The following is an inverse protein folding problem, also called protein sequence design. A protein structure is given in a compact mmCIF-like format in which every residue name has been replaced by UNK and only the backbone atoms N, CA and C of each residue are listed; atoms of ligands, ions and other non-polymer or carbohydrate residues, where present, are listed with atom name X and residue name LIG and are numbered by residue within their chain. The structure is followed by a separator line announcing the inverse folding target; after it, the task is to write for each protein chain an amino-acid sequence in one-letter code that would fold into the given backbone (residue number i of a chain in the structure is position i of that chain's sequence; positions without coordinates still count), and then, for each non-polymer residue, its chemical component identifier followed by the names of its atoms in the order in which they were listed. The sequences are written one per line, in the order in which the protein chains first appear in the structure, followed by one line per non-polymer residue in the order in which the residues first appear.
data_IF_797409680104
#
_entry.id   IF_797409680104
#
_cell.length_a   1.000
_cell.length_b   1.000
_cell.length_c   1.000
_cell.angle_alpha   90.00
_cell.angle_beta   90.00
_cell.angle_gamma   90.00
#
_symmetry.space_group_name_H-M   'P 1'
#
loop_
_entity.id
_entity.type
_entity.pdbx_description
1 polymer ?
#
# COMPACT_ATOMS: atom_id res chain seq x y z
N UNK A 1 7.04 13.06 -12.65
CA UNK A 1 7.59 11.47 -12.17
C UNK A 1 6.13 10.83 -10.83
N UNK A 2 6.11 9.66 -10.74
CA UNK A 2 4.74 9.60 -9.70
C UNK A 2 5.37 8.31 -9.29
N UNK A 3 4.85 8.57 -7.64
CA UNK A 3 5.66 7.51 -6.66
C UNK A 3 4.74 6.55 -6.10
N UNK A 4 4.70 5.28 -6.05
CA UNK A 4 3.69 4.67 -5.48
C UNK A 4 3.74 4.29 -4.12
N UNK A 5 2.97 4.82 -3.58
CA UNK A 5 2.63 4.68 -1.62
C UNK A 5 2.37 3.41 -1.69
N UNK A 6 2.53 2.03 -1.29
CA UNK A 6 2.11 1.26 -0.18
C UNK A 6 2.55 0.65 1.38
N UNK A 7 1.36 0.02 1.94
CA UNK A 7 1.48 -0.50 2.88
C UNK A 7 1.74 -2.26 2.95
N UNK A 8 3.12 -2.36 3.40
CA UNK A 8 3.05 -4.29 3.69
C UNK A 8 2.19 -5.33 4.95
N UNK A 9 2.25 -3.69 5.68
CA UNK A 9 1.33 -4.29 7.35
C UNK A 9 -0.50 -4.39 6.38
N UNK A 10 -1.20 -3.32 5.88
CA UNK A 10 -2.56 -3.66 5.59
C UNK A 10 -3.12 -2.20 4.91
N UNK A 11 -4.05 -2.25 4.29
CA UNK A 11 -4.50 -0.86 3.99
C UNK A 11 -5.21 -0.03 4.41
N UNK A 12 -5.90 -0.46 5.59
CA UNK A 12 -5.98 0.08 6.73
C UNK A 12 -5.12 1.55 7.38
N UNK A 13 -3.79 1.06 7.52
CA UNK A 13 -2.71 1.54 7.86
C UNK A 13 -2.26 2.26 6.64
N UNK A 14 -1.71 1.78 5.60
CA UNK A 14 -1.87 2.83 3.99
C UNK A 14 -3.10 3.90 4.22
N UNK A 15 -4.36 3.37 4.41
CA UNK A 15 -5.06 5.06 4.45
C UNK A 15 -4.79 5.71 5.43
N UNK A 16 -4.63 5.32 6.66
CA UNK A 16 -3.99 6.26 7.73
C UNK A 16 -3.14 7.46 7.53
N UNK A 17 -1.86 6.58 6.58
CA UNK A 17 -1.01 7.20 6.35
C UNK A 17 -1.35 8.17 4.93
N UNK A 18 -1.95 7.55 4.20
CA UNK A 18 -2.22 8.52 3.47
C UNK A 18 -3.32 9.70 3.53
N UNK A 19 -3.71 9.48 5.01
CA UNK A 19 -4.27 10.99 4.99
C UNK A 19 -3.75 11.97 6.20
N UNK A 20 -3.05 11.09 6.59
CA UNK A 20 -1.92 12.06 7.29
C UNK A 20 -0.75 13.35 6.51
N UNK A 21 -1.14 12.17 5.31
CA UNK A 21 0.20 13.29 4.08
C UNK A 21 -0.87 14.12 3.27
N UNK A 22 -1.90 14.33 3.58
CA UNK A 22 -3.39 14.81 3.02
C UNK A 22 -3.41 13.87 1.37
N UNK A 23 -3.02 12.81 1.14
CA UNK A 23 -3.97 12.23 0.03
C UNK A 23 -5.21 12.11 0.14
N UNK A 24 -5.67 12.47 -1.11
CA UNK A 24 -7.45 12.09 -0.71
C UNK A 24 -7.53 10.73 -0.77
N UNK A 25 -9.03 10.04 -0.31
CA UNK A 25 -9.12 8.69 -0.50
C UNK A 25 -9.20 8.09 -1.50
N UNK A 26 -9.96 8.77 -2.80
CA UNK A 26 -10.33 8.74 -4.17
C UNK A 26 -8.48 8.47 -5.01
N UNK A 27 -7.59 8.60 -4.22
CA UNK A 27 -6.30 8.70 -5.24
C UNK A 27 -5.81 7.15 -4.89
N UNK A 28 -6.61 6.02 -4.12
CA UNK A 28 -6.61 4.90 -3.82
C UNK A 28 -6.79 4.13 -5.11
N UNK A 29 -5.72 3.32 -5.46
CA UNK A 29 -6.03 2.44 -6.85
C UNK A 29 -5.92 1.39 -6.51
N UNK A 30 -6.57 0.59 -5.70
CA UNK A 30 -7.03 -0.88 -5.45
C UNK A 30 -6.08 -1.63 -4.38
N UNK A 31 -5.05 -1.37 -4.59
CA UNK A 31 -4.01 -1.51 -3.66
C UNK A 31 -2.63 -0.85 -3.36
N UNK A 32 -2.62 0.44 -3.45
CA UNK A 32 -1.62 1.38 -3.68
C UNK A 32 -2.57 3.05 -3.65
N UNK A 33 -1.72 3.72 -3.47
CA UNK A 33 -1.86 5.65 -3.46
C UNK A 33 -0.68 5.92 -4.70
N UNK A 34 -1.21 6.79 -5.57
CA UNK A 34 -0.49 7.61 -6.35
C UNK A 34 0.40 8.54 -5.74
N UNK A 35 0.95 9.05 -5.41
CA UNK A 35 2.22 10.04 -4.74
C UNK A 35 3.16 11.07 -6.12
N UNK A 36 2.11 12.27 -6.20
CA UNK A 36 3.24 13.28 -7.23
C UNK A 36 4.73 13.82 -6.90
N UNK A 37 5.24 13.32 -7.41
CA UNK A 37 7.00 13.99 -7.06
C UNK A 37 7.29 14.89 -6.26
N UNK A 38 6.25 16.22 -6.15
CA UNK A 38 6.67 17.26 -5.48
C UNK A 38 5.84 16.71 -3.83
N UNK A 39 5.53 15.96 -3.78
CA UNK A 39 4.83 15.41 -2.38
C UNK A 39 5.31 14.23 -1.81
N UNK A 40 6.55 13.87 -2.56
CA UNK A 40 7.75 12.82 -2.38
C UNK A 40 8.38 12.81 -0.85
N UNK A 41 9.11 14.61 -1.02
CA UNK A 41 9.50 14.87 0.21
C UNK A 41 8.64 14.48 1.22
N UNK A 42 7.64 15.13 1.23
CA UNK A 42 6.45 15.09 2.54
C UNK A 42 6.37 13.63 3.10
N UNK A 43 6.13 12.49 2.23
CA UNK A 43 5.64 11.42 2.26
C UNK A 43 7.05 10.65 2.68
N UNK A 44 8.07 10.75 2.57
CA UNK A 44 9.26 10.84 3.38
C UNK A 44 9.46 11.13 4.46
N UNK A 45 9.18 12.65 4.71
CA UNK A 45 9.43 13.07 6.09
C UNK A 45 8.44 12.45 6.74
N UNK A 46 7.37 11.85 6.42
CA UNK A 46 6.27 11.37 7.38
C UNK A 46 6.58 10.21 7.92
N UNK A 47 7.69 9.55 7.09
CA UNK A 47 7.70 8.59 7.99
C UNK A 47 7.90 6.83 6.52
N UNK A 48 7.21 7.45 6.06
CA UNK A 48 7.35 6.34 4.53
C UNK A 48 8.90 6.25 4.40
N UNK A 49 9.65 4.70 4.10
CA UNK A 49 10.80 4.54 3.35
C UNK A 49 11.10 4.31 2.28
N UNK A 50 11.75 5.19 1.59
CA UNK A 50 11.71 5.17 -0.13
C UNK A 50 12.35 3.78 -0.23
N UNK A 51 12.09 2.90 -0.78
CA UNK A 51 12.37 1.28 -1.47
C UNK A 51 12.74 1.33 -3.05
N UNK A 52 13.88 0.67 -3.17
CA UNK A 52 13.70 0.37 -4.69
C UNK A 52 12.34 -0.99 -5.22
N UNK A 53 12.21 -0.81 -6.59
CA UNK A 53 11.30 -1.27 -6.87
C UNK A 53 11.67 -3.13 -7.02
N UNK A 54 12.55 -3.55 -6.61
CA UNK A 54 12.63 -4.96 -6.48
C UNK A 54 12.17 -5.22 -4.75
N UNK A 55 12.42 -4.23 -4.34
CA UNK A 55 12.50 -4.95 -2.62
C UNK A 55 10.92 -4.46 -2.36
N UNK A 56 10.29 -3.18 -3.17
CA UNK A 56 8.92 -3.25 -3.26
C UNK A 56 8.09 -4.46 -3.66
N UNK A 57 8.40 -4.90 -4.63
CA UNK A 57 7.50 -6.27 -5.27
C UNK A 57 7.74 -7.74 -4.06
N UNK A 58 9.03 -7.83 -3.11
CA UNK A 58 9.29 -8.23 -1.99
C UNK A 58 8.51 -8.49 -1.44
N UNK A 59 8.17 -7.02 -0.24
CA UNK A 59 7.70 -6.90 0.31
C UNK A 59 6.08 -7.00 0.16
N UNK A 60 5.57 -6.62 -0.74
CA UNK A 60 4.05 -6.56 -1.52
C UNK A 60 3.89 -8.17 -1.28
N UNK A 61 5.00 -9.34 -1.81
CA UNK A 61 4.53 -10.79 -2.08
C UNK A 61 4.86 -11.47 -0.78
N UNK A 62 6.07 -10.99 -0.02
CA UNK A 62 5.76 -11.50 1.32
C UNK A 62 4.29 -10.91 2.38
N UNK A 63 3.99 -10.22 2.68
CA UNK A 63 2.82 -9.24 2.87
C UNK A 63 1.47 -9.98 2.43
N UNK A 64 1.62 -10.23 0.95
CA UNK A 64 0.07 -11.23 0.65
C UNK A 64 -0.69 -9.72 0.00
N UNK A 65 -0.44 -8.91 -0.05
CA UNK A 65 -1.09 -7.86 -0.46
C UNK A 65 -1.01 -7.64 -1.73
N UNK A 66 0.28 -8.09 -2.60
CA UNK A 66 0.21 -8.05 -4.10
C UNK A 66 -1.41 -9.08 -4.42
N UNK A 67 -2.34 -8.42 -5.47
CA UNK A 67 -3.70 -9.53 -5.77
C UNK A 67 -2.22 -9.57 -7.34
N UNK A 68 -2.20 -10.59 -7.73
CA UNK A 68 -1.92 -11.05 -9.15
C UNK A 68 -3.11 -10.44 -9.84
N UNK A 69 -2.98 -9.78 -10.99
CA UNK A 69 -4.13 -10.15 -11.70
C UNK A 69 -4.31 -11.23 -12.58
N UNK A 70 -5.39 -12.22 -11.76
CA UNK A 70 -5.82 -14.09 -12.28
C UNK A 70 -6.02 -14.25 -10.89
N UNK A 71 -5.34 -14.32 -9.89
CA UNK A 71 -5.61 -15.06 -8.94
C UNK A 71 -6.85 -14.51 -7.84
N UNK A 72 -7.71 -15.39 -7.91
CA UNK A 72 -8.62 -15.15 -6.78
C UNK A 72 -8.46 -14.78 -5.20
N UNK A 73 -8.78 -14.09 -4.70
CA UNK A 73 -8.82 -13.72 -3.35
C UNK A 73 -8.76 -15.15 -2.66
N UNK A 74 -7.85 -15.02 -1.43
CA UNK A 74 -8.00 -16.16 -0.59
C UNK A 74 -8.83 -16.64 -0.07
N UNK A 75 -9.85 -17.46 0.53
CA UNK A 75 -10.77 -17.59 1.15
C UNK A 75 -10.41 -17.20 2.22
N UNK A 76 -11.50 -16.57 2.95
CA UNK A 76 -11.73 -15.56 4.25
C UNK A 76 -11.73 -16.87 5.44
N UNK A 77 -11.09 -16.68 6.53
CA UNK A 77 -11.03 -17.60 6.89
C UNK A 77 -12.46 -17.89 7.64
N UNK A 78 -12.93 -18.94 7.95
CA UNK A 78 -13.94 -18.99 8.50
C UNK A 78 -13.79 -19.13 9.68
N UNK A 79 -15.00 -18.27 10.79
CA UNK A 79 -14.87 -18.39 11.92
C UNK A 79 -14.99 -19.64 12.28
N UNK A 80 -13.90 -20.38 13.35
CA UNK A 80 -14.15 -21.47 13.92
C UNK A 80 -14.97 -21.50 14.87
N UNK A 81 -16.37 -21.72 14.71
CA UNK A 81 -17.17 -21.64 15.79
C UNK A 81 -16.90 -23.16 16.65
N UNK A 82 -16.82 -23.42 17.94
CA UNK A 82 -16.38 -24.23 18.88
C UNK A 82 -18.09 -25.28 18.74
#
# INVERSE_FOLDING_TARGET
MWSHLVSDVSFDELHTFAATVGCPRRAFERDHYDVPSDRYGDVVRAGAVEIGSKELVRRLTEAGLRRPKGRPAPPMPTPRTP
#
